data_IF_952131174280
#
_entry.id   IF_952131174280
#
_cell.length_a   1.000
_cell.length_b   1.000
_cell.length_c   1.000
_cell.angle_alpha   90.00
_cell.angle_beta   90.00
_cell.angle_gamma   90.00
#
_symmetry.space_group_name_H-M   'P 1'
#
loop_
_entity.id
_entity.type
_entity.pdbx_description
1 polymer ?
#
# COMPACT_ATOMS: atom_id res chain seq x y z
N UNK A 1 46.16 8.22 -21.43
CA UNK A 1 44.76 7.61 -21.15
C UNK A 1 44.57 6.72 -19.81
N UNK A 2 44.34 7.04 -18.78
CA UNK A 2 44.45 5.86 -17.58
C UNK A 2 42.93 5.56 -17.44
N UNK A 3 42.90 4.35 -17.86
CA UNK A 3 41.73 3.46 -17.40
C UNK A 3 40.79 2.92 -16.34
N UNK A 4 40.67 3.96 -15.29
CA UNK A 4 40.63 3.58 -14.23
C UNK A 4 39.60 4.34 -13.48
N UNK A 5 39.33 5.64 -14.07
CA UNK A 5 37.85 6.29 -13.54
C UNK A 5 36.23 5.96 -13.71
N UNK A 6 35.78 4.85 -12.87
CA UNK A 6 34.77 4.61 -13.12
C UNK A 6 33.84 5.46 -12.40
N UNK A 7 32.98 6.09 -12.47
CA UNK A 7 32.21 7.02 -11.29
C UNK A 7 31.92 6.61 -9.90
N UNK A 8 32.40 6.99 -9.11
CA UNK A 8 31.93 6.33 -7.73
C UNK A 8 30.87 6.92 -7.56
N UNK A 9 30.24 5.83 -7.22
CA UNK A 9 28.84 6.50 -6.80
C UNK A 9 28.78 7.27 -5.60
N UNK A 10 28.26 8.72 -5.62
CA UNK A 10 28.24 9.08 -3.99
C UNK A 10 27.93 8.36 -2.94
N UNK A 11 27.97 8.97 -2.62
CA UNK A 11 27.61 8.43 -0.59
C UNK A 11 26.20 8.76 -0.47
N UNK A 12 25.48 9.62 -0.60
CA UNK A 12 24.05 9.77 -0.90
C UNK A 12 23.54 8.62 -2.02
N UNK A 13 23.69 8.59 -3.05
CA UNK A 13 23.33 7.91 -4.02
C UNK A 13 23.30 6.34 -3.78
N UNK A 14 24.34 6.00 -2.78
CA UNK A 14 24.56 4.63 -1.94
C UNK A 14 23.53 4.42 -1.04
N UNK A 15 23.94 5.56 -0.37
CA UNK A 15 22.47 5.56 0.68
C UNK A 15 21.07 4.96 0.55
N UNK A 16 20.58 5.98 -0.75
CA UNK A 16 19.04 5.78 -1.52
C UNK A 16 19.01 4.45 -1.90
N UNK A 17 20.25 3.83 -2.62
CA UNK A 17 20.34 2.34 -3.39
C UNK A 17 19.88 1.37 -1.72
N UNK A 18 21.10 1.49 -0.79
CA UNK A 18 21.13 0.61 0.26
C UNK A 18 19.53 0.74 1.10
N UNK A 19 18.83 2.35 1.24
CA UNK A 19 17.55 2.36 1.57
C UNK A 19 16.66 1.96 0.75
N UNK A 20 16.38 2.12 -0.46
CA UNK A 20 15.89 1.13 -1.35
C UNK A 20 15.63 -0.04 -1.74
N UNK A 21 16.78 -0.70 -1.15
CA UNK A 21 17.06 -2.60 -1.14
C UNK A 21 16.07 -2.65 0.45
N UNK A 22 16.24 -2.35 1.46
CA UNK A 22 15.40 -2.47 2.36
C UNK A 22 14.18 -2.66 2.28
N UNK A 23 14.14 -1.61 2.04
CA UNK A 23 11.99 -1.33 1.26
C UNK A 23 11.75 -2.19 0.47
N UNK A 24 12.88 -3.27 -0.62
CA UNK A 24 12.23 -4.36 -1.42
C UNK A 24 11.87 -5.22 -0.70
N UNK A 25 12.86 -5.79 0.38
CA UNK A 25 12.74 -6.50 0.92
C UNK A 25 11.50 -6.81 2.32
N UNK A 26 11.18 -5.46 2.66
CA UNK A 26 10.24 -5.10 3.41
C UNK A 26 9.05 -5.48 2.57
N UNK A 27 8.81 -4.74 1.71
CA UNK A 27 7.68 -5.11 0.90
C UNK A 27 7.32 -6.51 0.41
N UNK A 28 8.52 -7.55 -0.32
CA UNK A 28 8.33 -8.48 -0.16
C UNK A 28 7.69 -9.21 1.15
N UNK A 29 7.92 -9.41 2.13
CA UNK A 29 7.40 -9.75 2.95
C UNK A 29 6.04 -8.85 3.29
N UNK A 30 5.80 -7.75 3.38
CA UNK A 30 4.29 -7.17 3.49
C UNK A 30 3.66 -7.54 2.50
N UNK A 31 3.89 -7.47 1.64
CA UNK A 31 2.63 -7.88 0.10
C UNK A 31 2.63 -8.95 -0.64
N UNK A 32 3.44 -9.76 0.22
CA UNK A 32 3.72 -11.06 0.14
C UNK A 32 2.26 -11.47 0.85
N UNK A 33 1.82 -10.92 2.24
CA UNK A 33 1.23 -11.17 3.54
C UNK A 33 -0.08 -10.84 3.12
N UNK A 34 -0.30 -10.12 2.10
CA UNK A 34 -1.41 -9.06 1.41
C UNK A 34 -1.93 -10.22 0.74
N UNK A 35 -1.21 -11.18 -0.19
CA UNK A 35 -1.69 -11.44 -1.23
C UNK A 35 -2.64 -12.79 -0.83
N UNK A 36 -2.24 -13.12 0.07
CA UNK A 36 -3.33 -14.39 1.46
C UNK A 36 -3.80 -13.78 2.63
N UNK A 37 -3.71 -13.16 2.91
CA UNK A 37 -4.06 -12.37 4.36
C UNK A 37 -5.89 -12.36 4.00
N UNK A 38 -6.44 -11.74 3.14
CA UNK A 38 -7.98 -12.23 3.34
C UNK A 38 -8.33 -13.93 3.26
N UNK A 39 -7.69 -14.67 2.37
CA UNK A 39 -8.37 -16.27 2.30
C UNK A 39 -8.19 -16.84 4.25
N UNK A 40 -6.72 -16.60 4.40
CA UNK A 40 -6.05 -16.55 5.63
C UNK A 40 -6.95 -16.60 6.45
N UNK A 41 -7.27 -15.41 6.91
CA UNK A 41 -8.45 -14.90 8.35
C UNK A 41 -10.05 -15.52 7.99
N UNK A 42 -10.23 -15.77 6.42
CA UNK A 42 -11.77 -16.31 6.19
C UNK A 42 -11.22 -17.92 6.75
N UNK A 43 -10.36 -18.48 6.86
CA UNK A 43 -10.08 -20.19 7.01
C UNK A 43 -9.76 -20.26 8.52
N UNK A 44 -9.47 -19.11 9.23
CA UNK A 44 -9.17 -19.25 10.91
C UNK A 44 -11.42 -18.45 11.19
N UNK A 45 -11.89 -18.39 10.28
CA UNK A 45 -13.51 -18.21 10.71
C UNK A 45 -13.65 -16.88 10.76
N UNK A 46 -12.90 -16.11 10.29
CA UNK A 46 -13.62 -14.38 10.42
C UNK A 46 -14.35 -14.22 9.37
N UNK A 47 -15.31 -13.27 9.44
CA UNK A 47 -16.53 -12.71 8.80
C UNK A 47 -15.83 -11.87 7.86
N UNK A 48 -16.75 -11.58 6.41
CA UNK A 48 -16.33 -10.89 5.69
C UNK A 48 -16.47 -9.53 6.32
N UNK A 49 -16.95 -9.17 7.10
CA UNK A 49 -17.48 -7.83 7.97
C UNK A 49 -16.23 -7.98 8.76
N UNK A 50 -15.92 -9.01 9.11
CA UNK A 50 -14.38 -8.23 10.19
C UNK A 50 -13.48 -7.94 9.63
N UNK A 51 -13.40 -8.74 7.92
CA UNK A 51 -11.88 -8.83 7.30
C UNK A 51 -11.85 -7.50 7.07
N UNK A 52 -13.39 -7.00 6.75
CA UNK A 52 -13.34 -5.28 6.17
C UNK A 52 -12.63 -4.62 7.31
N UNK A 53 -13.01 -4.56 8.60
CA UNK A 53 -13.34 -4.22 9.88
C UNK A 53 -11.34 -4.06 9.96
N UNK A 54 -10.89 -5.09 10.09
CA UNK A 54 -8.61 -5.47 10.36
C UNK A 54 -8.52 -4.50 8.98
N UNK A 55 -8.86 -4.48 7.72
CA UNK A 55 -8.39 -4.29 6.88
C UNK A 55 -8.26 -2.67 6.98
N UNK A 56 -9.53 -1.79 7.12
CA UNK A 56 -9.66 -0.37 7.50
C UNK A 56 -9.15 -0.04 8.13
N UNK A 57 -9.62 -0.31 9.51
CA UNK A 57 -8.57 -0.39 10.59
C UNK A 57 -6.96 -0.04 10.40
N UNK A 58 -6.88 -0.91 9.84
CA UNK A 58 -5.30 -1.02 10.05
C UNK A 58 -4.83 0.08 9.26
N UNK A 59 -5.67 0.58 7.79
CA UNK A 59 -5.14 1.86 7.09
C UNK A 59 -5.66 3.18 8.06
N UNK A 60 -6.64 3.10 8.84
CA UNK A 60 -6.42 4.45 9.41
C UNK A 60 -6.07 4.62 10.54
N UNK A 61 -5.16 3.54 11.13
CA UNK A 61 -3.95 3.18 12.04
C UNK A 61 -2.61 3.97 11.25
N UNK A 62 -2.73 3.19 10.33
CA UNK A 62 -1.54 3.54 9.05
C UNK A 62 -1.62 5.08 8.97
N UNK A 63 -2.47 6.35 8.72
CA UNK A 63 -2.72 7.28 8.42
C UNK A 63 -2.63 7.86 9.31
N UNK A 64 -3.16 7.78 10.14
CA UNK A 64 -3.56 8.65 11.33
C UNK A 64 -2.30 9.00 12.23
N UNK A 65 -1.79 7.24 12.56
CA UNK A 65 -0.61 7.14 13.35
C UNK A 65 0.74 7.38 13.22
N UNK A 66 1.16 8.35 11.97
CA UNK A 66 1.88 8.68 10.67
C UNK A 66 2.31 10.10 11.18
N UNK A 67 0.91 11.02 11.28
CA UNK A 67 0.87 12.50 11.99
C UNK A 67 1.68 12.46 13.35
N UNK A 68 0.97 11.40 14.54
CA UNK A 68 1.74 11.36 15.77
C UNK A 68 3.13 11.04 15.41
N UNK A 69 3.61 10.21 15.30
CA UNK A 69 5.00 9.32 14.90
C UNK A 69 5.80 10.80 13.93
N UNK A 70 5.41 11.19 13.19
CA UNK A 70 5.68 12.44 12.50
C UNK A 70 6.30 13.19 13.46
N UNK A 71 5.23 13.98 14.12
CA UNK A 71 5.77 14.93 14.96
C UNK A 71 6.46 14.59 16.14
N UNK A 72 6.53 13.41 16.59
CA UNK A 72 7.61 13.13 17.66
C UNK A 72 8.59 12.80 17.22
N UNK A 73 9.01 12.32 16.06
CA UNK A 73 10.38 11.91 15.25
C UNK A 73 10.77 13.44 14.75
N UNK A 74 10.52 14.41 14.94
CA UNK A 74 10.80 15.66 14.10
C UNK A 74 11.07 16.44 15.58
N UNK A 75 10.35 16.19 16.68
CA UNK A 75 10.73 16.57 18.11
C UNK A 75 11.78 15.79 18.77
N UNK A 76 12.07 14.58 18.71
CA UNK A 76 12.92 13.83 19.15
C UNK A 76 14.69 13.94 18.31
N UNK A 77 14.31 13.98 17.11
CA UNK A 77 15.24 13.80 15.98
C UNK A 77 15.45 12.43 16.10
N UNK A 78 15.07 11.27 16.68
CA UNK A 78 15.31 9.74 16.66
C UNK A 78 15.10 9.19 15.33
N UNK A 79 15.78 9.69 13.84
CA UNK A 79 14.97 8.87 12.78
C UNK A 79 15.87 7.62 12.53
N UNK A 80 16.75 7.43 13.17
CA UNK A 80 17.22 5.34 13.35
C UNK A 80 16.38 4.95 14.62
N UNK A 81 15.82 5.58 15.48
CA UNK A 81 15.38 4.60 16.64
C UNK A 81 14.03 4.39 15.77
N UNK A 82 13.24 5.31 15.83
CA UNK A 82 11.47 5.14 15.08
C UNK A 82 11.30 4.03 13.54
N UNK A 83 12.82 4.59 12.97
CA UNK A 83 12.54 3.24 11.66
C UNK A 83 13.03 2.26 12.39
N UNK A 84 13.66 1.96 13.27
CA UNK A 84 14.02 0.08 13.33
C UNK A 84 12.99 -0.14 14.02
N UNK A 85 12.57 0.44 15.26
CA UNK A 85 11.20 -0.14 15.64
C UNK A 85 9.54 -0.03 15.31
N UNK A 86 10.17 0.61 13.81
CA UNK A 86 8.68 0.16 12.90
C UNK A 86 9.49 -0.80 12.32
N UNK A 87 10.26 -0.91 11.88
CA UNK A 87 10.72 -2.44 10.84
C UNK A 87 10.54 -3.64 11.68
N UNK A 88 11.07 -3.50 13.06
CA UNK A 88 10.91 -4.85 13.49
C UNK A 88 9.85 -5.32 13.66
N UNK A 89 8.44 -4.07 14.46
CA UNK A 89 6.94 -4.15 14.73
C UNK A 89 6.50 -4.62 13.20
N UNK A 90 7.23 -4.55 12.14
CA UNK A 90 5.81 -4.66 10.79
C UNK A 90 6.39 -5.58 10.43
N UNK A 91 7.78 -5.96 10.28
CA UNK A 91 8.08 -7.19 9.60
C UNK A 91 8.20 -8.56 10.08
N UNK A 92 8.72 -8.05 11.99
CA UNK A 92 8.17 -9.87 12.78
C UNK A 92 6.68 -10.20 12.81
N UNK A 93 5.83 -8.94 12.76
CA UNK A 93 4.34 -9.77 12.90
C UNK A 93 3.72 -10.30 11.91
N UNK A 94 4.33 -10.29 10.49
CA UNK A 94 3.88 -11.17 9.37
C UNK A 94 4.34 -12.55 9.80
N UNK A 95 5.85 -12.84 10.31
CA UNK A 95 5.86 -14.08 10.52
C UNK A 95 5.50 -14.87 11.56
N UNK A 96 4.63 -14.10 12.65
CA UNK A 96 3.95 -14.62 13.45
C UNK A 96 2.91 -14.96 13.33
N UNK A 97 2.19 -14.93 12.16
CA UNK A 97 1.02 -15.44 11.76
C UNK A 97 1.18 -16.71 11.64
N UNK A 98 2.08 -16.96 10.87
CA UNK A 98 2.37 -18.35 11.07
C UNK A 98 2.13 -19.37 12.48
N UNK A 99 2.57 -18.78 13.77
CA UNK A 99 2.31 -19.39 14.95
C UNK A 99 0.63 -19.38 15.72
N UNK A 100 0.01 -19.03 14.83
CA UNK A 100 -1.41 -18.43 14.97
C UNK A 100 -2.16 -19.78 15.18
N UNK A 101 -2.80 -21.01 16.17
CA UNK A 101 -4.19 -21.78 15.42
C UNK A 101 -4.67 -21.53 14.83
N UNK A 102 -5.56 -23.01 14.24
CA UNK A 102 -6.57 -23.10 13.25
C UNK A 102 -8.30 -22.44 13.76
N UNK A 103 -8.12 -21.55 14.71
CA UNK A 103 -9.08 -20.89 15.08
C UNK A 103 -8.89 -19.49 16.12
N UNK A 104 -7.76 -18.97 15.62
CA UNK A 104 -7.26 -18.07 16.20
C UNK A 104 -7.25 -16.70 15.55
N UNK A 105 -8.10 -16.17 14.84
CA UNK A 105 -8.47 -15.41 14.11
C UNK A 105 -8.33 -14.06 14.74
N UNK A 106 -8.60 -13.89 15.88
CA UNK A 106 -8.46 -12.54 17.02
C UNK A 106 -7.12 -12.32 17.35
N UNK A 107 -5.81 -13.06 17.06
CA UNK A 107 -4.63 -13.69 17.14
C UNK A 107 -4.16 -12.48 16.32
N UNK A 108 -4.78 -13.22 15.01
CA UNK A 108 -4.17 -13.16 14.05
C UNK A 108 -4.12 -11.69 13.17
N UNK A 109 -5.64 -10.99 13.84
CA UNK A 109 -6.09 -9.54 13.89
C UNK A 109 -5.07 -8.66 14.38
N UNK A 110 -4.73 -8.95 15.40
CA UNK A 110 -4.28 -8.58 16.61
C UNK A 110 -2.48 -8.18 15.98
N UNK A 111 -2.35 -9.57 15.12
CA UNK A 111 -0.30 -9.39 14.94
C UNK A 111 -0.82 -8.15 13.44
N UNK A 112 -1.93 -8.41 12.76
CA UNK A 112 -2.36 -7.59 11.62
C UNK A 112 -2.25 -6.11 11.82
N UNK A 113 -2.64 -5.79 13.25
CA UNK A 113 -2.90 -4.17 13.77
C UNK A 113 -1.44 -3.62 14.65
N UNK A 114 -0.55 -4.87 14.86
CA UNK A 114 0.56 -4.47 15.08
C UNK A 114 1.81 -3.93 13.83
N UNK A 115 1.38 -4.90 13.12
CA UNK A 115 2.11 -4.77 11.69
C UNK A 115 1.90 -3.12 10.79
N UNK A 116 0.64 -3.03 11.06
CA UNK A 116 0.28 -1.29 10.16
C UNK A 116 0.54 -0.57 11.71
N UNK A 117 1.16 -0.84 12.74
CA UNK A 117 1.60 0.37 13.78
C UNK A 117 2.76 0.36 13.50
N UNK A 118 3.53 -0.76 13.19
CA UNK A 118 5.13 -0.58 12.60
C UNK A 118 5.20 0.25 11.25
N UNK A 119 4.37 0.07 10.54
CA UNK A 119 4.45 1.04 8.99
C UNK A 119 4.19 2.15 9.77
N UNK A 120 3.65 2.03 10.13
CA UNK A 120 2.86 4.15 10.25
C UNK A 120 3.97 4.48 11.67
N UNK A 121 5.23 3.92 12.20
CA UNK A 121 5.65 4.26 13.22
C UNK A 121 7.16 4.36 12.18
N UNK A 122 7.56 3.43 11.28
CA UNK A 122 8.17 3.75 10.51
C UNK A 122 8.42 5.14 9.55
N UNK A 123 7.66 4.92 8.53
CA UNK A 123 6.91 5.64 7.30
C UNK A 123 7.77 7.39 7.58
N UNK A 124 7.62 8.07 8.66
CA UNK A 124 8.00 9.17 8.45
C UNK A 124 9.15 9.78 9.22
N UNK A 125 9.73 8.60 9.84
CA UNK A 125 11.07 8.32 9.98
C UNK A 125 11.87 8.18 8.93
N UNK A 126 11.60 6.88 8.00
CA UNK A 126 12.37 6.25 7.06
C UNK A 126 12.24 7.65 5.60
N UNK A 127 10.90 8.58 5.72
CA UNK A 127 10.70 9.21 4.56
C UNK A 127 11.47 10.55 4.91
N UNK A 128 11.76 11.41 6.18
CA UNK A 128 12.89 12.05 6.70
C UNK A 128 14.35 11.61 5.98
N UNK A 129 14.71 10.50 6.83
CA UNK A 129 16.09 10.20 6.36
C UNK A 129 16.90 10.08 4.81
N UNK A 130 15.49 9.68 4.20
CA UNK A 130 15.24 9.00 2.82
C UNK A 130 15.92 10.91 2.26
N UNK A 131 14.90 12.09 2.36
CA UNK A 131 14.74 13.17 2.03
C UNK A 131 16.13 14.01 2.25
N UNK A 132 16.88 13.45 3.33
CA UNK A 132 18.78 14.60 3.72
C UNK A 132 19.14 13.79 2.25
N UNK A 133 18.87 12.87 2.09
CA UNK A 133 20.31 11.72 0.59
C UNK A 133 19.81 12.40 -0.89
N UNK A 134 18.46 12.57 -0.79
CA UNK A 134 17.70 13.04 -1.76
C UNK A 134 17.91 14.20 -2.14
N UNK A 135 17.99 15.25 -1.35
CA UNK A 135 18.08 16.73 -1.77
C UNK A 135 19.55 17.00 -2.14
N UNK A 136 20.92 15.74 -2.37
CA UNK A 136 21.92 16.15 -2.80
C UNK A 136 22.15 15.36 -4.42
N UNK A 137 21.03 14.43 -4.30
CA UNK A 137 21.02 13.55 -5.99
C UNK A 137 19.84 14.09 -6.93
N UNK A 138 18.84 14.73 -6.42
CA UNK A 138 17.32 15.17 -6.85
C UNK A 138 16.42 14.52 -6.20
N UNK A 139 15.61 14.95 -5.85
CA UNK A 139 14.49 14.36 -4.98
C UNK A 139 12.85 13.40 -5.76
N UNK A 140 13.02 13.94 -6.77
CA UNK A 140 12.22 12.82 -7.76
C UNK A 140 13.32 11.99 -7.80
N UNK A 141 14.45 11.97 -8.25
CA UNK A 141 15.17 10.88 -8.74
C UNK A 141 15.03 9.25 -8.12
N UNK A 142 15.65 10.03 -6.40
CA UNK A 142 15.59 9.41 -5.44
C UNK A 142 14.58 8.58 -5.19
N UNK A 143 13.26 9.15 -4.62
CA UNK A 143 12.01 8.61 -4.51
C UNK A 143 11.66 7.32 -5.80
N UNK A 144 11.87 8.23 -7.15
CA UNK A 144 11.44 7.07 -8.46
C UNK A 144 11.78 5.68 -8.10
N UNK A 145 13.92 5.97 -7.62
CA UNK A 145 14.60 4.93 -7.92
C UNK A 145 13.83 4.05 -6.64
N UNK A 146 13.84 4.64 -5.49
CA UNK A 146 12.68 3.72 -4.05
C UNK A 146 11.35 2.97 -4.51
N UNK A 147 10.43 3.80 -5.54
CA UNK A 147 9.37 3.49 -5.82
C UNK A 147 9.65 1.95 -6.71
N UNK A 148 10.80 2.31 -7.73
CA UNK A 148 10.72 0.91 -8.51
C UNK A 148 11.19 -0.31 -7.73
N UNK A 149 12.10 0.14 -6.58
CA UNK A 149 12.28 -1.19 -5.49
C UNK A 149 11.27 -1.83 -4.79
N UNK A 150 10.69 -0.64 -4.38
CA UNK A 150 9.21 -1.36 -3.70
C UNK A 150 8.61 -1.90 -4.62
N UNK A 151 7.67 -1.84 -6.27
CA UNK A 151 7.11 -2.88 -6.54
C UNK A 151 7.69 -3.61 -7.24
N UNK A 152 9.09 -3.72 -7.32
CA UNK A 152 10.21 -4.91 -7.31
C UNK A 152 9.40 -6.27 -6.42
N UNK A 153 9.57 -5.65 -4.79
CA UNK A 153 9.37 -6.12 -3.61
C UNK A 153 7.96 -6.53 -3.69
N UNK A 154 7.00 -5.40 -3.81
CA UNK A 154 5.51 -6.18 -4.21
C UNK A 154 5.16 -7.42 -4.98
N UNK A 155 5.83 -7.22 -6.43
CA UNK A 155 5.69 -8.14 -7.01
C UNK A 155 6.70 -9.67 -6.79
N UNK A 156 7.79 -9.46 -6.26
CA UNK A 156 8.49 -10.52 -5.72
C UNK A 156 8.01 -11.41 -4.50
N UNK A 157 7.29 -10.82 -3.20
CA UNK A 157 6.49 -11.38 -2.70
C UNK A 157 5.47 -12.51 -2.43
N UNK A 158 4.89 -12.06 -3.27
CA UNK A 158 3.59 -13.25 -3.60
C UNK A 158 4.37 -13.97 -4.78
N UNK A 159 4.98 -14.14 -5.29
CA UNK A 159 6.03 -15.01 -6.17
C UNK A 159 6.59 -15.65 -5.06
N UNK A 160 7.12 -15.39 -4.40
CA UNK A 160 7.90 -16.07 -3.09
C UNK A 160 6.94 -17.23 -2.41
N UNK A 161 5.53 -16.37 -2.26
CA UNK A 161 4.94 -17.10 -1.79
C UNK A 161 4.19 -18.37 -2.60
N UNK A 162 4.24 -18.02 -3.66
CA UNK A 162 3.36 -19.05 -4.71
C UNK A 162 4.21 -19.78 -4.73
N UNK A 163 5.78 -19.94 -5.01
CA UNK A 163 6.95 -20.95 -4.79
C UNK A 163 6.44 -21.78 -3.85
N UNK A 164 6.50 -21.44 -2.52
CA UNK A 164 6.71 -22.31 -1.47
C UNK A 164 5.23 -23.27 -0.99
N UNK A 165 4.57 -22.45 -1.80
CA UNK A 165 3.08 -23.31 -1.54
C UNK A 165 2.88 -24.37 -2.51
N UNK A 166 3.40 -24.01 -4.02
CA UNK A 166 3.88 -24.97 -4.86
C UNK A 166 4.57 -26.64 -4.82
N UNK A 167 5.55 -26.70 -3.39
CA UNK A 167 6.70 -27.30 -3.08
C UNK A 167 6.15 -27.67 -1.90
N UNK A 168 4.94 -27.39 -1.66
CA UNK A 168 4.19 -27.92 -0.60
C UNK A 168 3.62 -28.61 -0.55
N UNK A 169 3.26 -30.11 -0.78
CA UNK A 169 2.58 -30.69 -1.37
C UNK A 169 1.44 -31.87 -0.21
N UNK A 170 2.37 -31.99 0.92
CA UNK A 170 1.47 -32.50 1.92
C UNK A 170 0.67 -31.59 3.12
N UNK A 171 -0.28 -31.23 3.51
CA UNK A 171 -0.55 -30.71 4.30
C UNK A 171 -1.98 -29.87 4.38
N UNK A 172 -2.53 -29.67 5.45
CA UNK A 172 -3.79 -28.88 5.20
C UNK A 172 -3.90 -27.81 4.53
N UNK A 173 -5.11 -27.18 4.32
CA UNK A 173 -4.64 -25.69 3.86
C UNK A 173 -4.03 -24.50 4.55
N UNK A 174 -4.50 -25.03 5.49
CA UNK A 174 -4.01 -23.90 7.28
C UNK A 174 -2.31 -24.45 7.15
N UNK A 175 -1.88 -25.28 7.22
CA UNK A 175 -0.35 -25.50 7.28
C UNK A 175 0.57 -24.67 6.12
N UNK A 176 -0.48 -25.01 4.50
CA UNK A 176 0.51 -24.66 3.98
C UNK A 176 0.14 -22.62 4.17
N UNK A 177 -0.80 -22.24 4.42
CA UNK A 177 -0.79 -20.71 4.57
C UNK A 177 0.29 -20.26 5.92
N UNK A 178 0.50 -20.99 7.18
CA UNK A 178 1.12 -21.13 8.14
C UNK A 178 3.06 -20.97 7.39
N UNK A 179 2.85 -22.05 6.80
CA UNK A 179 4.70 -22.24 5.98
C UNK A 179 4.63 -21.00 5.53
N UNK A 180 3.58 -20.52 4.50
CA UNK A 180 3.92 -19.51 3.58
C UNK A 180 4.35 -18.24 4.26
N UNK A 181 3.72 -18.27 5.39
CA UNK A 181 4.03 -16.95 6.83
C UNK A 181 5.31 -17.21 6.91
N UNK A 182 5.71 -18.00 7.41
CA UNK A 182 7.09 -18.46 8.25
C UNK A 182 8.09 -18.50 7.02
N UNK A 183 8.09 -18.23 5.74
CA UNK A 183 8.96 -18.02 4.83
C UNK A 183 9.31 -17.10 4.70
N UNK A 184 8.04 -16.12 5.20
CA UNK A 184 8.24 -14.66 5.14
C UNK A 184 9.15 -14.10 5.86
N UNK A 185 9.46 -14.76 6.68
CA UNK A 185 10.70 -14.31 8.22
C UNK A 185 11.98 -13.80 7.23
N UNK A 186 12.08 -14.83 5.75
CA UNK A 186 13.83 -14.85 5.20
C UNK A 186 13.73 -13.64 4.68
N UNK A 187 12.74 -12.81 4.17
CA UNK A 187 13.06 -11.52 3.41
C UNK A 187 12.53 -10.16 4.73
N UNK A 188 12.12 -10.91 5.54
CA UNK A 188 11.96 -9.62 6.72
C UNK A 188 13.44 -9.84 7.61
N UNK A 189 14.15 -11.32 7.84
CA UNK A 189 15.82 -10.74 8.49
C UNK A 189 16.30 -10.40 7.74
N UNK A 190 16.29 -10.47 6.14
CA UNK A 190 17.23 -9.39 5.40
C UNK A 190 17.08 -8.23 5.54
N UNK A 191 15.76 -7.73 5.62
CA UNK A 191 15.20 -6.27 5.76
C UNK A 191 16.07 -6.11 7.11
N UNK A 192 15.85 -6.59 8.41
CA UNK A 192 16.31 -6.25 9.31
C UNK A 192 18.10 -5.79 9.26
N UNK A 193 18.51 -7.02 8.47
CA UNK A 193 20.17 -6.99 8.74
C UNK A 193 20.48 -5.91 7.95
N UNK A 194 20.21 -5.71 7.00
CA UNK A 194 20.36 -4.75 5.89
C UNK A 194 19.92 -3.69 6.13
N UNK A 195 19.10 -2.91 6.96
CA UNK A 195 18.77 -1.81 7.54
C UNK A 195 19.54 -1.45 8.86
N UNK A 196 20.51 -2.88 9.79
CA UNK A 196 21.13 -2.45 10.25
C UNK A 196 22.59 -1.88 10.06
N UNK A 197 22.99 -2.42 8.73
CA UNK A 197 24.09 -2.54 7.67
C UNK A 197 23.99 -1.10 7.66
N UNK A 198 22.67 -0.61 6.72
CA UNK A 198 22.36 0.69 6.66
C UNK A 198 22.93 1.86 7.63
N UNK A 199 22.66 1.55 8.45
CA UNK A 199 22.46 2.48 10.05
C UNK A 199 24.05 2.40 10.09
N UNK A 200 24.46 1.42 9.95
CA UNK A 200 26.44 1.37 10.57
C UNK A 200 27.39 2.06 9.61
N UNK A 201 26.81 2.04 8.37
CA UNK A 201 27.54 3.20 7.36
C UNK A 201 26.74 4.40 7.39
N UNK A 202 26.03 4.91 8.08
CA UNK A 202 25.18 5.90 7.94
C UNK A 202 24.54 6.36 9.13
N UNK A 203 24.99 6.82 10.12
CA UNK A 203 24.99 6.93 11.10
C UNK A 203 24.18 8.20 11.75
N UNK A 204 24.38 9.11 10.57
CA UNK A 204 24.54 10.78 11.10
C UNK A 204 23.55 11.04 9.67
N UNK A 205 22.30 10.73 8.79
CA UNK A 205 21.89 10.74 7.19
C UNK A 205 21.60 12.09 7.26
N UNK A 206 21.36 13.11 9.01
CA UNK A 206 21.02 14.57 8.80
C UNK A 206 22.31 15.26 8.18
N UNK A 207 23.37 14.99 7.99
CA UNK A 207 24.69 15.60 7.02
C UNK A 207 24.72 16.17 6.00
N UNK A 208 23.71 15.21 5.40
CA UNK A 208 23.06 15.33 3.96
C UNK A 208 22.32 16.58 3.65
N UNK A 209 21.74 17.19 4.58
CA UNK A 209 21.16 18.39 4.33
C UNK A 209 21.23 19.73 4.34
N UNK A 210 20.69 20.64 3.54
CA UNK A 210 21.13 21.72 4.09
C UNK A 210 19.74 22.62 4.83
N UNK A 211 20.37 23.30 5.50
CA UNK A 211 19.01 24.38 6.34
C UNK A 211 17.95 24.57 6.60
N UNK A 212 17.13 24.26 7.10
CA UNK A 212 15.70 24.51 7.53
C UNK A 212 15.17 25.54 6.96
N UNK A 213 13.92 25.31 5.96
CA UNK A 213 13.01 26.71 5.45
C UNK A 213 11.84 27.22 6.24
N UNK A 214 11.50 28.34 6.03
CA UNK A 214 10.83 29.18 7.32
C UNK A 214 8.89 28.17 7.09
N UNK A 215 8.22 27.91 8.09
CA UNK A 215 6.94 27.34 7.53
C UNK A 215 5.92 28.31 7.54
N UNK A 216 5.44 28.40 6.49
CA UNK A 216 4.22 29.37 5.48
C UNK A 216 2.49 28.46 6.69
N UNK A 217 2.02 28.92 7.27
CA UNK A 217 0.37 27.86 7.73
C UNK A 217 -0.27 27.75 6.74
N UNK A 218 -0.64 26.57 6.52
CA UNK A 218 -1.81 26.41 5.60
C UNK A 218 -3.13 26.64 5.64
N UNK A 219 -3.63 27.99 4.67
CA UNK A 219 -5.34 27.68 4.23
C UNK A 219 -6.18 26.98 3.52
N UNK A 220 -7.29 26.06 4.01
CA UNK A 220 -7.66 24.93 3.11
C UNK A 220 -8.64 25.78 2.04
N UNK A 221 -8.53 25.48 0.88
CA UNK A 221 -9.27 26.40 -0.10
C UNK A 221 -10.36 25.28 -0.73
N UNK A 222 -11.36 25.77 -1.12
CA UNK A 222 -12.88 25.07 -1.55
C UNK A 222 -12.34 24.15 -2.48
N UNK A 223 -11.22 24.26 -3.52
CA UNK A 223 -10.84 22.94 -4.44
C UNK A 223 -10.38 22.03 -3.87
N UNK A 224 -9.18 22.35 -2.60
CA UNK A 224 -9.25 21.09 -1.96
C UNK A 224 -9.90 20.52 -0.95
N UNK A 225 -10.74 21.08 -0.57
CA UNK A 225 -12.08 20.48 0.22
C UNK A 225 -12.50 19.55 -1.00
N UNK A 226 -13.01 19.78 -1.92
CA UNK A 226 -13.71 19.26 -2.98
C UNK A 226 -13.09 18.01 -3.62
N UNK A 227 -11.61 17.95 -3.80
CA UNK A 227 -11.11 17.29 -3.95
C UNK A 227 -10.63 16.27 -2.79
N UNK A 228 -10.23 16.57 -1.94
CA UNK A 228 -10.33 15.46 -0.72
C UNK A 228 -11.65 15.08 -0.74
N UNK A 229 -12.43 15.84 -0.36
CA UNK A 229 -14.17 14.86 -0.32
C UNK A 229 -14.24 14.36 -1.69
N UNK A 230 -14.05 14.00 -2.99
CA UNK A 230 -13.95 13.09 -4.20
C UNK A 230 -12.97 11.66 -3.96
N UNK A 231 -11.92 11.65 -3.68
CA UNK A 231 -11.03 10.89 -3.07
C UNK A 231 -11.30 10.38 -1.67
N UNK A 232 -11.65 10.47 -1.08
CA UNK A 232 -12.22 10.10 0.50
C UNK A 232 -13.37 8.98 -0.27
N UNK A 233 -14.77 9.64 -1.18
CA UNK A 233 -15.63 8.82 -1.72
C UNK A 233 -15.02 8.17 -2.42
N UNK A 234 -14.34 7.79 -3.17
CA UNK A 234 -13.36 7.02 -4.29
C UNK A 234 -12.59 5.96 -2.84
N UNK A 235 -11.61 6.46 -2.05
CA UNK A 235 -11.37 5.44 -0.94
C UNK A 235 -12.58 4.55 -0.16
N UNK A 236 -13.82 5.59 0.06
CA UNK A 236 -15.06 5.09 0.68
C UNK A 236 -15.42 3.78 0.01
N UNK A 237 -15.36 3.77 -1.64
CA UNK A 237 -16.07 3.17 -2.54
C UNK A 237 -15.04 1.69 -3.05
N UNK A 238 -14.10 1.88 -2.61
CA UNK A 238 -12.86 1.08 -2.98
C UNK A 238 -13.01 0.10 -2.40
N UNK A 239 -12.78 -1.85 -2.69
CA UNK A 239 -12.66 -3.13 -1.76
C UNK A 239 -11.63 -3.10 -1.55
N UNK A 240 -11.05 -3.73 -0.27
CA UNK A 240 -9.54 -3.44 -0.52
C UNK A 240 -9.25 -5.46 -0.50
N UNK A 241 -8.57 -5.57 -1.05
CA UNK A 241 -7.65 -6.72 -1.69
C UNK A 241 -8.15 -7.79 -0.76
N UNK A 242 -7.97 -8.04 0.78
CA UNK A 242 -7.95 -8.88 1.28
C UNK A 242 -9.73 -9.81 1.48
N UNK A 243 -10.50 -8.60 0.98
CA UNK A 243 -11.86 -9.03 0.74
C UNK A 243 -11.87 -9.80 -0.95
N UNK A 244 -11.16 -9.16 -1.92
CA UNK A 244 -11.14 -9.44 -3.02
C UNK A 244 -10.88 -10.91 -3.09
N UNK A 245 -9.42 -11.61 -2.20
CA UNK A 245 -8.64 -12.65 -2.06
C UNK A 245 -9.34 -13.71 -1.31
N UNK A 246 -10.40 -13.01 0.05
CA UNK A 246 -10.92 -14.05 0.10
C UNK A 246 -12.57 -14.84 -0.80
N UNK A 247 -12.97 -13.27 -1.30
CA UNK A 247 -14.04 -14.28 -2.17
C UNK A 247 -13.87 -14.96 -3.00
N UNK A 248 -12.53 -14.90 -3.96
CA UNK A 248 -11.65 -15.33 -4.66
C UNK A 248 -11.60 -17.00 -4.06
N UNK A 249 -11.19 -17.27 -2.87
CA UNK A 249 -10.51 -18.57 -2.06
C UNK A 249 -12.24 -19.54 -1.81
N UNK A 250 -13.07 -18.37 -1.67
CA UNK A 250 -13.93 -19.18 -1.14
C UNK A 250 -15.34 -19.65 -2.70
N UNK A 251 -14.89 -19.01 -3.63
CA UNK A 251 -15.42 -19.54 -5.13
C UNK A 251 -14.87 -20.12 -5.61
N UNK A 252 -13.48 -19.87 -6.44
CA UNK A 252 -13.03 -20.92 -7.51
C UNK A 252 -11.56 -21.46 -6.52
N UNK A 253 -11.47 -21.63 -5.43
CA UNK A 253 -10.14 -22.52 -4.81
C UNK A 253 -10.97 -23.72 -3.99
N UNK A 254 -12.23 -23.73 -3.80
CA UNK A 254 -12.69 -25.46 -3.66
C UNK A 254 -12.93 -26.32 -3.98
N UNK A 255 -13.22 -26.20 -5.31
CA UNK A 255 -13.16 -27.80 -6.56
C UNK A 255 -11.89 -28.14 -7.28
N UNK A 256 -11.56 -29.71 -7.24
CA UNK A 256 -10.64 -30.47 -7.45
C UNK A 256 -10.20 -29.96 -9.07
N UNK A 257 -11.21 -29.36 -9.96
CA UNK A 257 -10.75 -29.16 -11.06
C UNK A 257 -10.33 -27.86 -11.10
N UNK A 258 -10.27 -26.85 -10.22
CA UNK A 258 -10.13 -25.45 -10.77
C UNK A 258 -8.96 -24.59 -11.43
N UNK A 259 -9.36 -23.80 -12.11
CA UNK A 259 -7.97 -23.50 -12.59
C UNK A 259 -7.49 -22.27 -11.70
N UNK A 260 -8.28 -22.14 -10.61
CA UNK A 260 -7.19 -21.06 -9.51
C UNK A 260 -7.39 -22.07 -8.40
N UNK A 261 -6.13 -22.21 -7.85
CA UNK A 261 -5.91 -22.84 -6.50
C UNK A 261 -5.37 -22.44 -5.23
N UNK A 262 -5.58 -22.81 -4.14
CA UNK A 262 -5.04 -21.90 -3.18
C UNK A 262 -3.86 -21.30 -3.10
N UNK A 263 -2.75 -22.47 -3.88
CA UNK A 263 -1.38 -21.85 -4.00
C UNK A 263 -1.36 -20.96 -5.30
N UNK A 264 -2.39 -20.72 -5.70
CA UNK A 264 -1.90 -19.78 -7.31
C UNK A 264 -2.31 -18.32 -7.00
N UNK A 265 -3.20 -17.97 -5.79
CA UNK A 265 -3.67 -17.03 -5.04
C UNK A 265 -2.70 -15.95 -4.88
N UNK A 266 -1.46 -15.95 -5.12
CA UNK A 266 -0.68 -15.46 -4.73
C UNK A 266 -0.44 -14.39 -5.66
N UNK A 267 -0.52 -15.45 -6.96
CA UNK A 267 -0.04 -14.98 -8.35
C UNK A 267 -1.01 -14.03 -9.45
N UNK A 268 -2.36 -13.61 -8.62
CA UNK A 268 -3.46 -13.39 -8.92
C UNK A 268 -2.61 -11.88 -8.25
N UNK A 269 -1.98 -11.64 -6.80
CA UNK A 269 -2.22 -10.19 -6.53
C UNK A 269 -0.73 -9.68 -7.05
N UNK A 270 0.05 -11.21 -7.15
CA UNK A 270 1.19 -10.61 -8.25
C UNK A 270 1.31 -9.98 -9.57
N UNK A 271 0.12 -10.19 -10.01
CA UNK A 271 -0.38 -9.92 -11.57
C UNK A 271 -0.92 -8.16 -11.52
N UNK A 272 -1.78 -8.31 -9.86
CA UNK A 272 -2.41 -6.97 -9.82
C UNK A 272 -1.70 -6.03 -9.51
N UNK A 273 -0.31 -6.51 -8.97
CA UNK A 273 0.53 -5.50 -8.75
C UNK A 273 1.96 -5.16 -9.66
N UNK A 274 1.39 -5.86 -10.60
CA UNK A 274 2.58 -5.18 -11.74
C UNK A 274 1.77 -4.64 -12.96
N UNK A 275 -0.25 -4.87 -12.89
CA UNK A 275 -0.86 -3.72 -13.59
C UNK A 275 -1.28 -2.68 -13.21
N UNK A 276 -0.67 -2.40 -11.47
CA UNK A 276 -0.60 -1.68 -10.48
C UNK A 276 0.70 -0.27 -10.88
N UNK A 277 1.43 -1.25 -11.14
CA UNK A 277 2.87 -0.66 -11.67
C UNK A 277 2.89 0.18 -12.58
N UNK A 278 2.29 -0.51 -13.78
CA UNK A 278 2.26 0.29 -15.31
C UNK A 278 1.20 1.52 -14.80
N UNK A 279 -0.25 1.19 -14.19
CA UNK A 279 -1.09 1.83 -14.23
C UNK A 279 -0.49 3.15 -13.43
N UNK A 280 0.22 3.09 -12.76
CA UNK A 280 0.88 4.15 -11.78
C UNK A 280 1.61 4.79 -12.75
N UNK A 281 2.76 4.56 -13.52
CA UNK A 281 3.48 4.93 -14.25
C UNK A 281 2.41 5.88 -15.31
N UNK A 282 1.66 5.37 -15.91
CA UNK A 282 0.80 5.81 -17.28
C UNK A 282 -0.03 7.03 -16.71
N UNK A 283 -0.94 6.44 -15.51
CA UNK A 283 -1.36 7.76 -14.72
C UNK A 283 -0.58 8.88 -14.58
N UNK A 284 0.10 8.99 -14.13
CA UNK A 284 1.24 9.52 -13.53
C UNK A 284 1.39 10.74 -14.68
N UNK A 285 2.05 10.19 -15.73
CA UNK A 285 2.63 10.70 -16.92
C UNK A 285 1.11 11.32 -17.46
N UNK A 286 -0.13 10.95 -17.36
CA UNK A 286 -1.47 11.17 -17.67
C UNK A 286 -1.84 12.81 -17.07
N UNK A 287 -1.50 12.45 -15.81
CA UNK A 287 -1.65 13.34 -15.06
C UNK A 287 -1.12 15.01 -14.77
N UNK A 288 0.70 14.66 -15.41
CA UNK A 288 1.03 15.96 -15.69
C UNK A 288 0.63 16.46 -16.91
N UNK A 289 -0.06 16.02 -17.83
CA UNK A 289 -0.42 16.21 -19.06
C UNK A 289 -1.98 16.65 -19.00
N UNK A 290 -2.83 16.26 -18.27
CA UNK A 290 -4.52 16.58 -17.85
C UNK A 290 -4.88 16.98 -16.77
N UNK A 291 -4.10 16.66 -15.67
CA UNK A 291 -4.60 17.18 -14.25
C UNK A 291 -5.26 16.09 -13.63
N UNK A 292 -6.55 17.01 -13.05
CA UNK A 292 -7.26 15.97 -12.01
C UNK A 292 -8.22 15.09 -13.40
N UNK A 293 -8.40 15.42 -14.13
CA UNK A 293 -8.74 14.69 -15.40
C UNK A 293 -8.36 13.05 -15.49
N UNK A 294 -7.19 13.32 -14.95
CA UNK A 294 -6.56 12.32 -15.22
C UNK A 294 -7.03 11.08 -14.21
N UNK A 295 -7.66 11.81 -13.05
CA UNK A 295 -8.52 11.07 -12.08
C UNK A 295 -10.00 10.60 -12.54
N UNK A 296 -10.39 11.10 -12.86
CA UNK A 296 -11.60 11.04 -13.62
C UNK A 296 -11.71 9.52 -14.52
N UNK A 297 -10.94 9.81 -15.69
CA UNK A 297 -10.47 8.38 -16.40
C UNK A 297 -10.10 7.24 -15.68
N UNK A 298 -9.48 7.41 -14.64
CA UNK A 298 -8.99 6.22 -13.65
C UNK A 298 -9.71 5.47 -13.00
N UNK A 299 -10.87 6.52 -12.42
CA UNK A 299 -12.00 6.25 -11.60
C UNK A 299 -12.87 5.32 -12.82
N UNK A 300 -13.30 5.96 -13.66
CA UNK A 300 -14.69 5.37 -15.16
C UNK A 300 -13.97 3.89 -14.82
N UNK A 301 -12.70 3.73 -14.94
CA UNK A 301 -12.20 2.66 -15.78
C UNK A 301 -11.80 1.97 -14.55
N UNK A 302 -11.84 1.76 -13.36
CA UNK A 302 -11.59 1.13 -12.29
C UNK A 302 -12.70 0.80 -11.52
N UNK A 303 -13.97 1.64 -11.76
CA UNK A 303 -15.10 1.82 -10.69
C UNK A 303 -15.50 0.36 -11.19
N UNK A 304 -16.08 -0.14 -12.51
CA UNK A 304 -16.48 -1.49 -12.36
C UNK A 304 -15.79 -2.66 -12.19
N UNK A 305 -14.86 -3.17 -11.12
CA UNK A 305 -14.17 -4.11 -10.86
C UNK A 305 -14.83 -5.02 -10.03
N UNK A 306 -15.60 -4.66 -8.92
CA UNK A 306 -16.16 -5.27 -8.39
C UNK A 306 -17.58 -5.86 -8.68
N UNK A 307 -18.21 -5.41 -9.83
CA UNK A 307 -18.80 -6.28 -10.81
C UNK A 307 -18.44 -7.38 -11.52
N UNK A 308 -16.89 -7.18 -12.14
CA UNK A 308 -16.56 -8.49 -12.34
C UNK A 308 -16.06 -9.45 -11.70
N UNK A 309 -15.61 -8.85 -10.37
CA UNK A 309 -15.07 -9.93 -9.56
C UNK A 309 -15.55 -10.75 -8.25
N UNK A 310 -17.06 -9.90 -8.51
CA UNK A 310 -17.69 -10.67 -7.45
C UNK A 310 -19.39 -11.27 -7.91
N UNK A 311 -20.03 -10.95 -9.31
CA UNK A 311 -21.26 -10.60 -9.64
C UNK A 311 -21.23 -11.81 -10.55
N UNK A 312 -19.64 -12.38 -11.45
CA UNK A 312 -19.61 -13.63 -12.18
C UNK A 312 -18.98 -14.62 -11.78
N UNK A 313 -19.43 -15.83 -11.73
CA UNK A 313 -18.71 -16.95 -11.35
C UNK A 313 -17.70 -17.30 -12.97
N UNK A 314 -17.25 -16.51 -13.32
CA UNK A 314 -16.26 -16.83 -14.71
C UNK A 314 -14.40 -16.20 -14.33
N UNK A 315 -13.89 -17.09 -14.74
CA UNK A 315 -11.75 -17.06 -14.66
C UNK A 315 -12.33 -15.46 -15.18
N UNK A 316 -12.11 -15.87 -16.96
CA UNK A 316 -12.05 -14.67 -17.08
C UNK A 316 -12.41 -13.42 -17.08
N UNK A 317 -13.53 -13.31 -16.64
CA UNK A 317 -14.48 -11.81 -15.60
C UNK A 317 -13.56 -11.43 -14.57
N UNK A 318 -13.05 -12.32 -13.87
CA UNK A 318 -12.16 -12.39 -12.18
C UNK A 318 -11.05 -11.61 -12.97
N UNK A 319 -10.18 -12.11 -13.46
CA UNK A 319 -8.96 -11.67 -14.25
C UNK A 319 -9.08 -10.13 -14.58
N UNK A 320 -10.17 -10.03 -15.33
CA UNK A 320 -10.71 -8.45 -15.89
C UNK A 320 -10.94 -7.68 -14.51
N UNK A 321 -11.93 -8.02 -13.96
CA UNK A 321 -12.13 -7.46 -12.54
C UNK A 321 -10.20 -6.87 -11.50
N UNK A 322 -9.64 -7.90 -11.26
CA UNK A 322 -8.33 -8.00 -10.47
C UNK A 322 -7.52 -6.94 -11.36
N UNK A 323 -7.60 -6.94 -12.75
CA UNK A 323 -6.80 -6.12 -13.76
C UNK A 323 -7.07 -4.60 -13.66
N UNK A 324 -9.15 -4.00 -13.62
CA UNK A 324 -9.23 -3.19 -13.09
C UNK A 324 -9.15 -2.31 -11.88
N UNK A 325 -9.06 -3.85 -10.98
CA UNK A 325 -8.31 -3.39 -9.69
C UNK A 325 -7.18 -2.57 -9.43
N UNK A 326 -6.17 -3.14 -10.18
CA UNK A 326 -4.22 -3.03 -9.94
C UNK A 326 -4.56 -1.41 -11.03
N UNK A 327 -5.41 -1.49 -11.66
CA UNK A 327 -4.99 -0.19 -12.55
C UNK A 327 -6.03 0.69 -11.56
N UNK A 328 -6.73 0.93 -10.78
CA UNK A 328 -7.20 1.74 -9.49
C UNK A 328 -6.32 1.99 -8.51
N UNK A 329 -5.37 1.23 -8.31
CA UNK A 329 -4.67 1.28 -6.69
C UNK A 329 -3.44 2.58 -7.55
N UNK A 330 -2.56 1.78 -9.04
CA UNK A 330 -1.93 2.60 -9.17
C UNK A 330 -2.13 3.77 -9.73
N UNK A 331 -2.76 4.23 -10.76
CA UNK A 331 -3.47 5.78 -10.39
C UNK A 331 -3.58 6.04 -9.23
N UNK A 332 -4.38 5.95 -8.12
CA UNK A 332 -4.06 6.76 -6.73
C UNK A 332 -3.15 7.02 -6.54
N UNK A 333 -2.19 5.66 -6.03
CA UNK A 333 -1.00 6.01 -5.92
C UNK A 333 0.09 7.01 -6.26
N UNK A 334 -0.21 7.10 -7.14
CA UNK A 334 0.85 8.21 -8.65
C UNK A 334 -0.31 9.47 -8.24
N UNK A 335 -1.40 9.99 -8.30
CA UNK A 335 -1.83 10.81 -8.45
C UNK A 335 -2.44 11.96 -7.49
N UNK A 336 -2.80 10.43 -6.07
CA UNK A 336 -3.48 11.43 -5.10
C UNK A 336 -1.89 12.42 -4.41
N UNK A 337 -0.41 11.97 -4.39
CA UNK A 337 0.65 12.91 -3.88
C UNK A 337 0.66 13.90 -5.00
N UNK A 338 1.06 13.61 -6.38
CA UNK A 338 0.72 14.81 -7.19
C UNK A 338 -0.16 15.90 -7.43
N UNK A 339 -1.41 15.31 -6.46
CA UNK A 339 -2.13 16.80 -6.45
C UNK A 339 -2.01 17.58 -5.44
N UNK A 340 -1.79 16.75 -4.32
CA UNK A 340 -1.48 17.41 -2.77
C UNK A 340 -0.62 18.50 -3.13
N UNK A 341 0.59 18.20 -4.11
CA UNK A 341 1.49 18.95 -4.15
C UNK A 341 1.35 20.17 -4.77
N UNK A 342 0.37 19.99 -5.81
CA UNK A 342 0.08 21.46 -7.03
C UNK A 342 -0.72 22.18 -6.17
N UNK A 343 -1.69 22.00 -5.43
CA UNK A 343 -2.49 22.57 -4.35
C UNK A 343 -2.39 23.22 -3.11
N UNK A 344 -0.95 22.54 -2.57
CA UNK A 344 -0.96 23.34 -1.47
C UNK A 344 0.65 23.93 -1.56
N UNK A 345 1.26 24.86 -0.86
CA UNK A 345 2.03 25.94 -0.28
C UNK A 345 3.32 24.98 -0.01
N UNK A 346 4.45 24.75 -1.11
CA UNK A 346 5.48 24.18 -0.35
C UNK A 346 5.86 24.09 0.76
N UNK A 347 5.56 25.07 1.75
CA UNK A 347 6.26 25.16 3.23
C UNK A 347 5.17 24.61 4.21
N UNK A 348 3.86 24.26 4.00
CA UNK A 348 3.16 23.95 4.76
C UNK A 348 2.33 22.13 3.72
N UNK A 349 3.24 22.19 3.05
CA UNK A 349 3.09 20.11 2.43
C UNK A 349 2.90 19.32 2.93
N UNK A 350 3.64 19.20 4.69
CA UNK A 350 3.22 18.22 5.15
C UNK A 350 1.69 18.34 6.33
N UNK A 351 1.04 19.44 6.29
CA UNK A 351 0.27 19.64 6.60
C UNK A 351 -0.71 19.29 6.27
N UNK A 352 -0.91 19.90 5.43
CA UNK A 352 -1.90 19.34 3.41
C UNK A 352 -1.86 17.41 3.56
N UNK A 353 -1.06 17.26 3.38
CA UNK A 353 -0.64 15.34 2.99
C UNK A 353 -1.30 14.75 4.74
N UNK A 354 -1.05 15.54 5.34
CA UNK A 354 -1.63 15.00 6.86
C UNK A 354 -2.95 15.01 7.23
N UNK A 355 -3.49 16.14 6.47
CA UNK A 355 -5.35 16.44 6.50
C UNK A 355 -5.89 14.94 5.40
N UNK A 356 -5.16 15.04 4.19
CA UNK A 356 -5.78 14.14 2.89
C UNK A 356 -4.98 12.67 3.56
N UNK A 357 -4.28 12.02 3.89
CA UNK A 357 -4.16 10.52 4.62
C UNK A 357 -5.15 10.32 5.51
N UNK A 358 -5.29 11.91 6.59
CA UNK A 358 -6.02 11.50 7.71
C UNK A 358 -7.73 11.11 6.91
N UNK A 359 -7.95 12.00 5.99
CA UNK A 359 -9.44 11.95 5.45
C UNK A 359 -9.73 10.32 4.79
N UNK A 360 -8.64 10.52 4.17
CA UNK A 360 -8.40 9.03 3.17
C UNK A 360 -8.34 7.80 3.98
N UNK A 361 -7.94 7.83 5.07
CA UNK A 361 -8.11 6.33 5.92
C UNK A 361 -9.52 6.38 6.45
N UNK A 362 -9.36 7.49 7.21
CA UNK A 362 -11.12 7.49 7.80
C UNK A 362 -12.34 6.76 6.57
N UNK A 363 -12.48 7.63 5.19
CA UNK A 363 -13.28 7.09 4.44
C UNK A 363 -13.11 5.33 4.10
N UNK A 364 -11.59 5.13 4.20
CA UNK A 364 -11.34 3.78 3.57
C UNK A 364 -11.74 2.35 4.76
N UNK A 365 -11.17 2.90 5.98
CA UNK A 365 -12.06 2.43 6.84
C UNK A 365 -13.49 1.77 6.99
N UNK A 366 -14.00 3.33 6.89
CA UNK A 366 -15.69 3.15 6.53
C UNK A 366 -16.42 2.61 5.78
N UNK A 367 -15.57 2.64 4.36
CA UNK A 367 -15.61 1.90 3.50
C UNK A 367 -15.80 0.29 3.44
N UNK A 368 -14.52 -0.13 3.95
CA UNK A 368 -14.25 -1.43 4.07
C UNK A 368 -14.92 -2.67 4.90
N UNK A 369 -14.97 -1.27 5.72
CA UNK A 369 -16.43 -1.94 7.31
C UNK A 369 -17.30 -2.67 6.26
N UNK A 370 -17.97 -1.58 6.04
CA UNK A 370 -19.30 -1.22 5.69
C UNK A 370 -19.39 -2.31 4.13
N UNK A 371 -18.19 -2.52 3.35
CA UNK A 371 -18.19 -3.33 2.06
C UNK A 371 -18.37 -4.19 2.60
N UNK A 372 -17.35 -4.67 3.76
CA UNK A 372 -17.11 -6.11 4.22
C UNK A 372 -18.72 -6.80 5.02
N UNK A 373 -19.40 -5.57 5.42
CA UNK A 373 -20.65 -6.24 6.40
C UNK A 373 -21.83 -6.64 5.06
N UNK A 374 -21.65 -5.81 4.09
CA UNK A 374 -22.80 -5.84 2.47
C UNK A 374 -22.02 -6.99 2.47
N UNK A 375 -20.98 -7.51 1.75
CA UNK A 375 -20.70 -8.76 1.37
C UNK A 375 -21.39 -10.03 2.09
N UNK A 376 -21.69 -10.01 3.57
CA UNK A 376 -21.80 -10.81 4.49
C UNK A 376 -23.78 -11.35 4.21
N UNK A 377 -24.52 -9.95 3.63
CA UNK A 377 -25.78 -9.46 3.82
C UNK A 377 -25.97 -9.96 1.81
N UNK A 378 -25.65 -9.07 1.38
CA UNK A 378 -25.62 -8.95 -0.11
C UNK A 378 -24.49 -8.28 -1.28
N UNK A 379 -24.13 -9.79 -1.90
CA UNK A 379 -22.91 -8.96 -2.92
C UNK A 379 -23.55 -8.05 -3.54
N UNK A 380 -24.73 -8.17 -4.46
CA UNK A 380 -25.30 -7.29 -5.47
C UNK A 380 -25.10 -5.55 -4.83
N UNK A 381 -25.47 -5.67 -3.41
CA UNK A 381 -25.59 -4.24 -2.60
C UNK A 381 -24.18 -3.72 -2.55
N UNK A 382 -23.19 -4.92 -2.37
CA UNK A 382 -22.04 -4.47 -1.97
C UNK A 382 -21.63 -3.89 -3.07
N UNK A 383 -21.43 -4.64 -4.23
CA UNK A 383 -21.30 -4.37 -5.41
C UNK A 383 -22.09 -2.67 -5.82
N UNK A 384 -22.86 -2.64 -5.79
CA UNK A 384 -23.77 -1.51 -5.86
C UNK A 384 -23.12 -0.10 -5.44
N UNK A 385 -23.07 -0.27 -4.12
CA UNK A 385 -22.57 0.95 -3.24
C UNK A 385 -21.07 0.61 -3.32
N UNK A 386 -20.31 -0.53 -3.64
CA UNK A 386 -18.88 0.17 -4.94
C UNK A 386 -18.41 1.29 -5.69
N UNK A 387 -19.76 0.89 -6.54
CA UNK A 387 -19.40 1.22 -8.01
C UNK A 387 -20.27 2.71 -7.63
N UNK A 388 -21.18 3.15 -7.18
CA UNK A 388 -22.13 4.30 -6.95
C UNK A 388 -21.25 5.00 -6.24
N UNK A 389 -20.32 4.59 -4.94
CA UNK A 389 -19.63 5.41 -4.46
C UNK A 389 -18.37 6.29 -5.34
N UNK A 390 -17.63 5.87 -5.82
CA UNK A 390 -16.65 5.55 -7.24
C UNK A 390 -17.03 6.96 -8.03
N UNK A 391 -18.44 6.41 -8.56
CA UNK A 391 -18.66 7.18 -9.37
C UNK A 391 -19.47 8.63 -9.50
N UNK A 392 -19.90 8.78 -8.20
CA UNK A 392 -19.75 9.85 -7.28
C UNK A 392 -18.93 10.73 -6.84
N UNK A 393 -17.65 10.02 -7.05
CA UNK A 393 -16.43 10.90 -6.64
C UNK A 393 -16.16 11.99 -7.74
N UNK A 394 -16.85 11.70 -8.81
CA UNK A 394 -16.45 12.27 -10.41
C UNK A 394 -16.76 13.74 -10.22
N UNK A 395 -18.05 13.83 -10.42
CA UNK A 395 -18.46 15.33 -9.85
C UNK A 395 -17.65 16.26 -9.22
N UNK A 396 -17.02 15.73 -7.98
CA UNK A 396 -16.35 16.35 -7.29
C UNK A 396 -15.09 16.66 -7.57
N UNK A 397 -14.72 15.80 -8.24
CA UNK A 397 -13.09 15.86 -9.03
C UNK A 397 -13.25 16.86 -10.34
N UNK A 398 -13.99 17.21 -10.72
CA UNK A 398 -14.57 17.86 -12.19
C UNK A 398 -14.75 19.44 -11.45
N UNK A 399 -15.41 19.47 -10.28
CA UNK A 399 -15.61 20.51 -9.66
C UNK A 399 -14.51 21.59 -8.55
N UNK A 400 -13.58 20.52 -8.31
CA UNK A 400 -12.07 21.02 -8.17
C UNK A 400 -11.61 21.81 -8.79
N UNK A 401 -11.62 21.89 -10.35
CA UNK A 401 -10.87 22.16 -11.44
C UNK A 401 -11.32 23.25 -12.20
N UNK A 402 -12.60 23.35 -11.94
CA UNK A 402 -13.45 25.00 -12.50
C UNK A 402 -12.55 25.98 -11.84
N UNK A 403 -12.65 26.25 -10.35
CA UNK A 403 -12.42 27.42 -10.06
C UNK A 403 -10.92 27.71 -10.33
N UNK A 404 -9.84 27.04 -10.67
CA UNK A 404 -8.40 27.30 -11.23
C UNK A 404 -8.41 28.29 -12.72
N UNK A 405 -9.48 28.29 -13.20
CA UNK A 405 -9.35 28.98 -14.42
C UNK A 405 -10.46 30.25 -14.17
N UNK A 406 -10.90 30.85 -13.11
CA UNK A 406 -11.50 32.08 -12.81
C UNK A 406 -10.86 32.94 -12.30
#
# INVERSE_FOLDING_TARGET
MNPTNKPRLSQAMLFILLFGIVSLFSDMTHEGASSIRGAYLSLLGASAGTIGFISGLGELIGYSLRYVFGKLTDRTRKYWTMTIAGYLLDVLAVPALALVGEHGWIMACGLLVIQRMGKAIKKPAKDTIMSFAASQEGVGKSFGIQEVLDQIGAFLGPVLLYLVMLFQTDGSTFQTYATGFAFLAIPGAITIILLLVTKYHFPHPEQFEPEPKEYIPFRMKKEFILYISGISLFAFGFIDYALVVMHVSRTYATGASSLITMDTLPLLYAGAMLIDAVAALFFGLLYDKKGVQALVWSTILSAPFSLFVFAFQSVPLLLIGIALWGIGMGAQESILKAAVTIMVPKNSRATGYGIFECSFGIFWFLGSWLLGVLYDISIPAMVLVSIAAQLVAIPLYIASTRQHNA
#
